data_IF_898722453106
#
_entry.id   IF_898722453106
#
_cell.length_a   1.000
_cell.length_b   1.000
_cell.length_c   1.000
_cell.angle_alpha   90.00
_cell.angle_beta   90.00
_cell.angle_gamma   90.00
#
_symmetry.space_group_name_H-M   'P 1'
#
loop_
_entity.id
_entity.type
_entity.pdbx_description
1 polymer ?
#
# COMPACT_ATOMS: atom_id res chain seq x y z
N UNK A 1 -15.10 28.91 0.80
CA UNK A 1 -13.83 28.81 -0.29
C UNK A 1 -14.11 29.81 -1.15
N UNK A 2 -13.16 30.35 -1.11
CA UNK A 2 -13.28 30.86 -2.58
C UNK A 2 -12.17 30.81 -3.58
N UNK A 3 -12.33 31.52 -4.93
CA UNK A 3 -11.03 30.63 -5.85
C UNK A 3 -9.96 30.77 -5.57
N UNK A 4 -9.29 32.24 -4.74
CA UNK A 4 -7.99 31.97 -4.24
C UNK A 4 -7.69 30.72 -3.31
N UNK A 5 -8.60 30.67 -2.67
CA UNK A 5 -8.34 29.68 -2.21
C UNK A 5 -8.01 28.28 -2.29
N UNK A 6 -9.16 27.85 -3.78
CA UNK A 6 -8.64 26.57 -4.86
C UNK A 6 -7.50 26.82 -5.02
N UNK A 7 -7.21 28.30 -5.77
CA UNK A 7 -5.96 28.26 -6.54
C UNK A 7 -4.68 27.78 -5.79
N UNK A 8 -4.37 28.21 -4.67
CA UNK A 8 -3.51 27.88 -3.59
C UNK A 8 -3.71 26.36 -3.10
N UNK A 9 -4.63 25.66 -3.14
CA UNK A 9 -4.65 24.40 -2.58
C UNK A 9 -4.41 23.92 -4.35
N UNK A 10 -4.37 24.11 -5.39
CA UNK A 10 -3.70 23.77 -6.78
C UNK A 10 -2.72 23.41 -6.73
N UNK A 11 -1.70 24.76 -5.84
CA UNK A 11 -0.51 24.39 -5.87
C UNK A 11 0.04 23.43 -4.92
N UNK A 12 -0.42 23.39 -3.86
CA UNK A 12 0.19 22.63 -3.15
C UNK A 12 -0.28 20.94 -3.34
N UNK A 13 -1.33 20.76 -3.92
CA UNK A 13 -1.76 19.87 -5.34
C UNK A 13 -0.53 19.19 -5.90
N UNK A 14 -0.04 20.25 -6.20
CA UNK A 14 1.03 19.64 -7.23
C UNK A 14 2.16 19.95 -6.83
N UNK A 15 2.36 20.03 -5.52
CA UNK A 15 4.02 19.40 -5.42
C UNK A 15 3.54 18.39 -4.14
N UNK A 16 2.41 18.34 -4.16
CA UNK A 16 2.33 16.83 -3.17
C UNK A 16 2.82 15.50 -4.00
N UNK A 17 2.06 16.19 -5.26
CA UNK A 17 1.99 15.02 -6.07
C UNK A 17 3.14 14.81 -7.06
N UNK A 18 3.91 16.06 -6.72
CA UNK A 18 5.81 15.52 -7.42
C UNK A 18 6.65 15.01 -6.15
N UNK A 19 6.03 14.83 -5.13
CA UNK A 19 6.89 14.88 -3.68
C UNK A 19 6.18 12.90 -3.68
N UNK A 20 4.91 12.19 -4.22
CA UNK A 20 4.73 11.63 -4.01
C UNK A 20 4.87 10.32 -4.84
N UNK A 21 5.22 11.35 -6.39
CA UNK A 21 5.85 10.52 -7.99
C UNK A 21 7.33 9.83 -7.29
N UNK A 22 8.10 11.01 -6.90
CA UNK A 22 9.55 10.86 -6.68
C UNK A 22 9.78 9.81 -5.49
N UNK A 23 9.20 9.59 -4.46
CA UNK A 23 8.56 8.43 -3.80
C UNK A 23 8.59 7.22 -4.19
N UNK A 24 7.43 6.92 -5.23
CA UNK A 24 6.64 5.65 -5.46
C UNK A 24 8.04 5.13 -6.82
N UNK A 25 8.72 6.12 -7.44
CA UNK A 25 10.05 6.03 -8.29
C UNK A 25 11.17 5.07 -7.41
N UNK A 26 11.04 5.53 -6.66
CA UNK A 26 12.23 4.83 -5.81
C UNK A 26 12.25 3.88 -4.64
N UNK A 27 10.46 3.61 -4.82
CA UNK A 27 10.17 2.38 -3.35
C UNK A 27 10.40 1.15 -4.45
N UNK A 28 10.29 -0.17 -3.99
CA UNK A 28 10.61 -1.36 -4.61
C UNK A 28 8.92 -1.34 -5.32
N UNK A 29 9.29 -1.77 -6.26
CA UNK A 29 7.64 -2.35 -7.11
C UNK A 29 6.50 -3.06 -6.13
N UNK A 30 5.88 -2.59 -5.63
CA UNK A 30 4.60 -3.21 -4.71
C UNK A 30 3.22 -3.46 -5.49
N UNK A 31 3.59 -4.55 -6.41
CA UNK A 31 2.45 -4.99 -7.00
C UNK A 31 1.71 -5.75 -5.84
N UNK A 32 0.68 -5.26 -5.15
CA UNK A 32 -0.89 -5.56 -4.21
C UNK A 32 -1.17 -6.50 -4.55
N UNK A 33 -1.26 -6.37 -5.84
CA UNK A 33 -2.58 -7.68 -6.21
C UNK A 33 -1.79 -9.15 -5.86
N UNK A 34 -0.39 -9.59 -5.33
CA UNK A 34 0.03 -10.22 -5.22
C UNK A 34 -0.58 -10.45 -4.01
N UNK A 35 -0.76 -9.76 -2.83
CA UNK A 35 -1.20 -9.42 -1.54
C UNK A 35 -2.98 -10.05 -1.33
N UNK A 36 -3.15 -9.67 -2.63
CA UNK A 36 -4.69 -9.24 -3.03
C UNK A 36 -5.52 -11.09 -2.66
N UNK A 37 -4.64 -11.12 -4.37
CA UNK A 37 -4.70 -12.42 -4.35
C UNK A 37 -4.40 -13.76 -3.60
N UNK A 38 -3.55 -13.63 -2.76
CA UNK A 38 -3.26 -14.52 -1.25
C UNK A 38 -4.28 -14.51 -0.28
N UNK A 39 -4.79 -13.27 0.04
CA UNK A 39 -5.74 -12.93 1.13
C UNK A 39 -7.01 -13.06 0.39
N UNK A 40 -7.64 -13.22 -0.65
CA UNK A 40 -9.22 -13.26 -1.29
C UNK A 40 -8.89 -14.54 -1.43
N UNK A 41 -7.55 -15.80 -1.79
CA UNK A 41 -7.92 -17.00 -1.96
C UNK A 41 -8.04 -17.76 -0.22
N UNK A 42 -7.50 -17.06 0.80
CA UNK A 42 -7.83 -17.08 1.87
C UNK A 42 -8.69 -17.68 2.83
N UNK A 43 -9.73 -16.07 2.37
CA UNK A 43 -11.00 -15.77 2.42
C UNK A 43 -12.50 -16.72 1.79
N UNK A 44 -11.74 -16.93 0.57
CA UNK A 44 -12.60 -17.87 -0.32
C UNK A 44 -12.49 -19.83 0.77
N UNK A 45 -11.71 -19.52 1.32
CA UNK A 45 -11.44 -21.05 1.70
C UNK A 45 -11.55 -20.94 3.40
N UNK A 46 -12.49 -19.44 3.60
CA UNK A 46 -13.21 -19.69 4.77
C UNK A 46 -12.42 -18.80 6.08
N UNK A 47 -11.24 -18.50 5.95
CA UNK A 47 -10.65 -17.70 6.55
C UNK A 47 -11.00 -16.48 7.05
N UNK A 48 -10.84 -15.61 8.72
CA UNK A 48 -11.38 -14.85 8.96
C UNK A 48 -10.84 -13.22 8.59
N UNK A 49 -10.39 -12.47 9.03
CA UNK A 49 -9.86 -11.33 8.39
C UNK A 49 -8.51 -11.60 8.50
N UNK A 50 -8.00 -11.56 9.79
CA UNK A 50 -7.04 -11.58 10.50
C UNK A 50 -5.91 -12.63 9.84
N UNK A 51 -6.57 -13.93 9.57
CA UNK A 51 -6.09 -15.31 9.05
C UNK A 51 -5.58 -15.00 7.96
N UNK A 52 -6.41 -14.70 7.08
CA UNK A 52 -6.60 -14.06 5.46
C UNK A 52 -5.29 -13.06 5.46
N UNK A 53 -5.20 -11.94 6.27
CA UNK A 53 -4.14 -11.12 6.70
C UNK A 53 -2.94 -11.97 6.25
N UNK A 54 -3.11 -12.71 7.72
CA UNK A 54 -1.57 -13.46 7.99
C UNK A 54 -0.97 -14.27 6.91
N UNK A 55 -1.75 -14.79 6.26
CA UNK A 55 -1.94 -15.84 4.88
C UNK A 55 -0.90 -14.96 3.76
N UNK A 56 -1.65 -13.94 3.11
CA UNK A 56 -1.15 -12.89 3.04
C UNK A 56 0.20 -12.29 2.85
N UNK A 57 0.49 -11.80 3.65
CA UNK A 57 1.92 -11.60 4.38
C UNK A 57 3.01 -12.72 4.51
N UNK A 58 2.53 -13.84 4.58
CA UNK A 58 3.63 -15.00 4.53
C UNK A 58 3.45 -15.22 2.96
N UNK A 59 2.76 -15.17 2.24
CA UNK A 59 2.68 -15.04 0.49
C UNK A 59 4.21 -14.26 0.03
N UNK A 60 3.65 -12.73 0.44
CA UNK A 60 4.85 -11.78 -0.08
C UNK A 60 6.22 -12.17 0.77
N UNK A 61 6.37 -12.65 1.90
CA UNK A 61 7.64 -13.25 2.12
C UNK A 61 8.24 -14.53 1.96
N UNK A 62 7.74 -15.48 1.82
CA UNK A 62 7.64 -16.63 1.04
C UNK A 62 7.89 -16.91 -0.51
N UNK A 63 6.99 -16.27 -1.32
CA UNK A 63 7.15 -16.64 -2.66
C UNK A 63 7.58 -15.07 -3.26
N UNK A 64 7.45 -14.15 -2.83
CA UNK A 64 7.81 -12.85 -3.51
C UNK A 64 8.96 -12.09 -2.95
N UNK A 65 9.66 -12.79 -1.62
CA UNK A 65 10.10 -12.73 -0.98
C UNK A 65 10.50 -11.00 -0.56
N UNK A 66 9.38 -10.27 -0.38
CA UNK A 66 8.86 -8.87 0.11
C UNK A 66 8.98 -9.30 1.84
N UNK A 67 9.38 -8.47 2.58
CA UNK A 67 8.97 -8.54 3.95
C UNK A 67 8.27 -7.30 4.21
N UNK A 68 7.48 -7.11 4.64
CA UNK A 68 6.57 -6.07 5.24
C UNK A 68 6.96 -6.20 6.93
N UNK A 69 7.94 -5.31 7.24
CA UNK A 69 8.09 -5.23 8.62
C UNK A 69 7.07 -4.32 9.32
N UNK A 70 6.42 -4.41 10.34
CA UNK A 70 5.44 -3.36 10.63
C UNK A 70 5.97 -2.39 11.74
N UNK A 71 6.20 -1.24 11.05
CA UNK A 71 7.29 -0.38 11.49
C UNK A 71 6.37 0.11 13.06
N UNK A 72 6.95 -0.15 14.10
CA UNK A 72 6.42 0.38 15.13
C UNK A 72 6.58 -0.46 16.68
N UNK A 73 7.60 -1.26 16.60
CA UNK A 73 7.54 -1.90 17.93
C UNK A 73 9.00 -1.13 18.20
N UNK A 74 8.79 0.01 18.65
CA UNK A 74 10.23 0.56 19.52
C UNK A 74 9.47 1.11 20.65
#
# INVERSE_FOLDING_TARGET
MSNTDVASLADLLHETAERHGAFEEAAPPHDWWDWYAAYMRARENGSNADEASSAADRYMAEVKHIVVTPTGAG
#
